data_IF_215219801189
#
_entry.id   IF_215219801189
#
_cell.length_a   1.000
_cell.length_b   1.000
_cell.length_c   1.000
_cell.angle_alpha   90.00
_cell.angle_beta   90.00
_cell.angle_gamma   90.00
#
_symmetry.space_group_name_H-M   'P 1'
#
loop_
_entity.id
_entity.type
_entity.pdbx_description
1 polymer ?
#
# COMPACT_ATOMS: atom_id res chain seq x y z
N UNK A 1 3.33 19.39 3.65
CA UNK A 1 2.94 17.84 4.88
C UNK A 1 1.62 17.08 4.61
N UNK A 2 1.48 16.05 4.39
CA UNK A 2 0.67 15.23 4.86
C UNK A 2 0.00 14.88 6.30
N UNK A 3 -1.30 14.16 6.55
CA UNK A 3 -1.66 14.36 7.68
C UNK A 3 -1.88 13.13 8.30
N UNK A 4 -1.56 12.51 9.54
CA UNK A 4 -1.52 11.07 10.02
C UNK A 4 -2.89 11.09 11.01
N UNK A 5 -3.71 10.46 10.89
CA UNK A 5 -4.98 10.30 11.52
C UNK A 5 -4.61 9.34 12.82
N UNK A 6 -4.76 9.49 14.17
CA UNK A 6 -4.65 9.56 15.04
C UNK A 6 -6.06 8.58 15.72
N UNK A 7 -5.91 7.80 16.19
CA UNK A 7 -6.65 6.56 17.42
C UNK A 7 -6.81 7.76 18.86
N UNK A 8 -7.77 7.15 19.33
CA UNK A 8 -7.70 8.24 20.94
C UNK A 8 -6.74 8.08 21.55
N UNK A 9 -5.79 6.77 21.84
CA UNK A 9 -4.70 6.86 22.67
C UNK A 9 -3.65 7.73 22.10
N UNK A 10 -3.80 8.50 21.00
CA UNK A 10 -2.51 9.19 20.25
C UNK A 10 -2.01 8.18 19.10
N UNK A 11 -2.57 7.06 19.28
CA UNK A 11 -1.41 6.20 17.98
C UNK A 11 -1.92 6.55 16.80
N UNK A 12 -0.71 7.24 15.80
CA UNK A 12 -1.17 7.02 14.30
C UNK A 12 -1.58 5.23 13.31
N UNK A 13 -3.01 5.84 13.24
CA UNK A 13 -3.42 4.39 12.49
C UNK A 13 -3.56 4.40 11.06
N UNK A 14 -3.87 6.10 10.86
CA UNK A 14 -3.82 6.00 9.30
C UNK A 14 -3.18 7.37 8.70
N UNK A 15 -2.53 7.37 7.33
CA UNK A 15 -2.42 8.72 6.26
C UNK A 15 -3.08 9.14 6.30
N UNK A 16 -3.30 10.27 5.53
CA UNK A 16 -4.54 11.45 4.98
C UNK A 16 -3.51 11.81 3.89
N UNK A 17 -3.15 11.71 2.43
CA UNK A 17 -2.74 12.05 1.56
C UNK A 17 -3.14 13.17 0.74
N UNK A 18 -2.73 14.16 0.59
CA UNK A 18 -2.54 15.55 -0.27
C UNK A 18 -3.05 14.60 -2.03
N UNK A 19 -3.84 15.54 -2.70
CA UNK A 19 -4.33 15.05 -4.35
C UNK A 19 -3.05 15.79 -5.54
N UNK A 20 -1.66 16.12 -4.87
CA UNK A 20 -0.68 16.72 -5.09
C UNK A 20 0.42 15.49 -5.39
N UNK A 21 1.57 16.09 -6.36
CA UNK A 21 2.34 15.19 -6.42
C UNK A 21 2.08 14.00 -7.21
N UNK A 22 2.73 12.96 -6.84
CA UNK A 22 2.34 11.51 -7.06
C UNK A 22 1.39 11.09 -7.00
N UNK A 23 0.44 12.03 -6.27
CA UNK A 23 -0.59 11.52 -6.07
C UNK A 23 -1.95 11.95 -6.88
N UNK A 24 -1.39 13.21 -7.43
CA UNK A 24 -2.24 14.49 -8.26
C UNK A 24 -3.44 13.53 -8.98
N UNK A 25 -3.14 11.93 -10.19
CA UNK A 25 -3.89 11.50 -10.85
C UNK A 25 -4.50 10.08 -9.87
N UNK A 26 -4.71 10.37 -8.81
CA UNK A 26 -4.91 9.04 -8.08
C UNK A 26 -6.28 9.85 -7.56
N UNK A 27 -7.51 8.69 -7.80
CA UNK A 27 -9.34 8.66 -7.10
C UNK A 27 -8.99 9.13 -5.62
N UNK A 28 -9.95 9.81 -5.19
CA UNK A 28 -10.08 9.78 -3.62
C UNK A 28 -10.23 8.53 -3.38
N UNK A 29 -9.65 7.93 -2.02
CA UNK A 29 -10.11 6.64 -1.44
C UNK A 29 -9.06 6.26 -0.42
N UNK A 30 -9.84 5.31 0.09
CA UNK A 30 -9.02 4.92 1.24
C UNK A 30 -7.68 3.53 0.57
N UNK A 31 -6.44 3.33 0.83
CA UNK A 31 -5.69 2.44 0.42
C UNK A 31 -5.39 1.74 1.80
N UNK A 32 -6.30 0.47 1.66
CA UNK A 32 -6.05 -0.35 2.44
C UNK A 32 -3.88 -1.27 2.35
N UNK A 33 -3.67 -1.45 3.35
CA UNK A 33 -2.46 -2.06 3.90
C UNK A 33 -2.57 -3.31 4.45
N UNK A 34 -1.90 -4.36 3.76
CA UNK A 34 -1.81 -5.83 4.12
C UNK A 34 -0.68 -5.81 4.64
N UNK A 35 0.06 -6.22 5.88
CA UNK A 35 1.19 -7.01 6.55
C UNK A 35 1.39 -8.22 6.18
N UNK A 36 2.96 -8.40 5.92
CA UNK A 36 3.24 -9.77 4.98
C UNK A 36 4.70 -9.72 6.06
N UNK A 37 4.86 -11.13 5.69
CA UNK A 37 6.69 -11.36 6.13
C UNK A 37 7.84 -11.53 4.87
N UNK A 38 7.22 -11.19 3.42
CA UNK A 38 7.94 -11.38 2.80
C UNK A 38 7.45 -10.64 1.26
N UNK A 39 7.03 -9.21 1.20
CA UNK A 39 6.30 -8.41 0.45
C UNK A 39 6.58 -8.93 -0.93
N UNK A 40 7.64 -9.08 -1.25
CA UNK A 40 8.57 -9.81 -2.19
C UNK A 40 7.57 -10.84 -3.07
N UNK A 41 7.55 -12.45 -2.00
CA UNK A 41 6.92 -13.29 -2.39
C UNK A 41 5.66 -12.77 -2.40
N UNK A 42 4.82 -12.47 -1.42
CA UNK A 42 3.48 -11.74 -1.71
C UNK A 42 3.64 -11.32 -2.75
N UNK A 43 3.90 -10.64 -3.18
CA UNK A 43 4.01 -9.79 -4.94
C UNK A 43 3.86 -10.76 -5.93
N UNK A 44 4.89 -11.58 -5.61
CA UNK A 44 4.92 -12.72 -7.06
C UNK A 44 3.55 -13.93 -6.94
N UNK A 45 3.17 -13.94 -5.38
CA UNK A 45 1.97 -14.99 -5.66
C UNK A 45 0.81 -14.39 -6.36
N UNK A 46 0.55 -13.05 -5.60
CA UNK A 46 -0.39 -12.05 -6.26
C UNK A 46 -0.45 -12.44 -8.06
N UNK A 47 0.37 -12.49 -8.43
CA UNK A 47 0.61 -12.53 -10.05
C UNK A 47 0.25 -13.40 -10.51
N UNK A 48 0.54 -14.85 -9.61
CA UNK A 48 0.78 -16.05 -10.09
C UNK A 48 -0.92 -16.41 -10.05
N UNK A 49 -1.92 -15.81 -9.12
CA UNK A 49 -2.54 -16.13 -9.19
C UNK A 49 -3.73 -15.01 -10.01
N UNK A 50 -3.15 -14.40 -10.52
CA UNK A 50 -3.66 -13.81 -11.90
C UNK A 50 -3.99 -12.26 -11.40
N UNK A 51 -3.27 -11.96 -10.08
CA UNK A 51 -3.24 -10.30 -9.84
C UNK A 51 -2.25 -9.48 -10.59
N UNK A 52 -2.14 -8.44 -10.84
CA UNK A 52 -1.20 -7.23 -11.16
C UNK A 52 -0.64 -6.12 -10.31
N UNK A 53 0.88 -6.49 -10.25
CA UNK A 53 1.40 -5.51 -9.57
C UNK A 53 1.56 -4.02 -10.64
N UNK A 54 1.08 -3.08 -9.22
CA UNK A 54 1.33 -1.61 -9.76
C UNK A 54 2.04 -0.51 -9.85
N UNK A 55 2.68 -0.79 -8.33
CA UNK A 55 4.00 -0.19 -7.95
C UNK A 55 4.82 -1.51 -7.05
N UNK A 56 6.00 -1.07 -7.00
CA UNK A 56 7.12 -1.31 -6.11
C UNK A 56 7.05 -2.92 -6.78
N UNK A 57 7.43 -4.46 -5.88
CA UNK A 57 8.06 -4.19 -4.83
C UNK A 57 9.36 -2.99 -4.23
N UNK A 58 9.40 -2.07 -3.44
CA UNK A 58 10.29 -1.22 -3.22
C UNK A 58 10.43 -1.23 -1.83
N UNK A 59 11.64 -0.46 -1.09
CA UNK A 59 11.63 -0.07 -0.07
C UNK A 59 11.15 1.12 0.26
N UNK A 60 10.41 1.49 1.17
CA UNK A 60 9.64 2.63 1.49
C UNK A 60 10.15 2.92 3.32
N UNK A 61 11.21 3.88 3.34
CA UNK A 61 11.57 4.01 4.62
C UNK A 61 12.13 2.87 5.11
N UNK A 62 11.54 2.49 6.28
CA UNK A 62 11.99 0.85 6.83
C UNK A 62 11.20 -0.15 6.72
N UNK A 63 10.24 0.14 5.50
CA UNK A 63 9.42 -1.07 5.39
C UNK A 63 9.54 -1.32 3.89
N UNK A 64 8.99 -2.53 2.93
CA UNK A 64 8.73 -3.02 2.09
C UNK A 64 7.05 -2.61 1.61
N UNK A 65 7.07 -2.11 0.51
CA UNK A 65 5.86 -2.14 -0.55
C UNK A 65 5.71 -2.32 -1.59
N UNK A 66 4.75 -2.78 -2.06
CA UNK A 66 4.09 -2.92 -3.01
C UNK A 66 2.67 -2.83 -3.41
N UNK A 67 1.97 -2.56 -4.43
CA UNK A 67 0.93 -2.05 -4.81
C UNK A 67 0.54 -2.83 -5.83
N UNK A 68 -0.64 -3.86 -5.50
CA UNK A 68 -1.34 -4.59 -6.66
C UNK A 68 -2.88 -4.66 -6.97
N UNK A 69 -3.40 -5.01 -8.08
CA UNK A 69 -4.62 -5.36 -7.96
C UNK A 69 -4.78 -6.26 -7.91
N UNK A 70 -6.04 -6.85 -7.70
CA UNK A 70 -6.82 -8.23 -8.01
C UNK A 70 -7.39 -8.86 -9.32
N UNK A 71 -7.61 -10.29 -9.38
CA UNK A 71 -8.20 -10.33 -10.92
C UNK A 71 -10.14 -9.27 -10.39
N UNK A 72 -10.24 -9.29 -9.59
CA UNK A 72 -11.95 -8.58 -9.43
C UNK A 72 -11.83 -7.23 -9.81
N UNK A 73 -10.60 -6.58 -9.88
CA UNK A 73 -9.88 -5.43 -9.77
C UNK A 73 -9.87 -4.23 -8.55
N UNK A 74 -9.99 -5.02 -7.33
CA UNK A 74 -9.49 -4.34 -5.85
C UNK A 74 -8.45 -3.90 -5.99
N UNK A 75 -7.81 -2.97 -5.85
CA UNK A 75 -6.50 -2.34 -5.54
C UNK A 75 -6.27 -2.37 -3.88
N UNK A 76 -4.75 -3.01 -2.98
CA UNK A 76 -4.47 -2.67 -2.06
C UNK A 76 -3.10 -2.41 -2.03
N UNK A 77 -2.30 -2.66 -1.40
CA UNK A 77 -1.02 -2.43 -0.78
C UNK A 77 -0.57 -3.16 0.12
N UNK A 78 0.24 -4.55 0.21
CA UNK A 78 1.36 -5.32 0.75
C UNK A 78 2.71 -4.35 1.58
N UNK A 79 2.67 -4.33 2.55
CA UNK A 79 3.87 -3.74 3.28
C UNK A 79 4.30 -4.91 4.20
N UNK A 80 5.50 -4.55 4.81
CA UNK A 80 5.96 -6.11 5.27
C UNK A 80 7.62 -5.57 5.35
N UNK A 81 8.41 -6.14 6.73
CA UNK A 81 9.70 -5.84 6.77
C UNK A 81 10.58 -6.12 5.78
N UNK A 82 11.75 -5.42 5.43
CA UNK A 82 12.99 -5.14 4.62
C UNK A 82 13.67 -6.75 4.50
#
# INVERSE_FOLDING_TARGET
EDYGVLAANGECVAGLCHARGSNAGIPPAWLMYIHVDDVEKAAKQCVEHGGTVLDGPRRMHCQMFCLFRDPAGAVAALIGPD
#
